data_IF_824777738930
#
_entry.id   IF_824777738930
#
_cell.length_a   1.000
_cell.length_b   1.000
_cell.length_c   1.000
_cell.angle_alpha   90.00
_cell.angle_beta   90.00
_cell.angle_gamma   90.00
#
_symmetry.space_group_name_H-M   'P 1'
#
loop_
_entity.id
_entity.type
_entity.pdbx_description
1 polymer ?
#
# COMPACT_ATOMS: atom_id res chain seq x y z
N UNK A 1 -32.27 23.40 -63.82
CA UNK A 1 -32.62 23.56 -62.16
C UNK A 1 -32.14 22.25 -61.41
N UNK A 2 -30.84 22.27 -60.70
CA UNK A 2 -29.72 21.51 -60.09
C UNK A 2 -30.72 21.65 -58.27
N UNK A 3 -30.83 20.54 -58.13
CA UNK A 3 -31.50 20.15 -56.53
C UNK A 3 -30.37 20.11 -55.86
N UNK A 4 -30.11 20.68 -54.86
CA UNK A 4 -28.87 20.37 -53.93
C UNK A 4 -29.19 19.73 -52.64
N UNK A 5 -28.89 18.16 -52.37
CA UNK A 5 -29.39 17.47 -51.61
C UNK A 5 -28.10 17.39 -50.33
N UNK A 6 -28.60 18.27 -49.40
CA UNK A 6 -27.96 18.54 -48.33
C UNK A 6 -27.70 17.10 -47.23
N UNK A 7 -26.73 15.97 -47.06
CA UNK A 7 -26.64 14.92 -46.60
C UNK A 7 -26.39 15.61 -45.07
N UNK A 8 -27.51 15.26 -44.01
CA UNK A 8 -27.08 15.82 -42.91
C UNK A 8 -26.49 14.52 -42.10
N UNK A 9 -25.51 14.60 -41.96
CA UNK A 9 -24.84 13.76 -41.06
C UNK A 9 -24.57 13.60 -39.71
N UNK A 10 -25.66 12.97 -39.20
CA UNK A 10 -26.17 13.04 -37.65
C UNK A 10 -25.09 12.50 -36.81
N UNK A 11 -24.07 13.02 -35.83
CA UNK A 11 -23.04 12.51 -35.31
C UNK A 11 -23.92 12.05 -33.92
N UNK A 12 -24.00 10.44 -34.15
CA UNK A 12 -24.41 9.78 -33.17
C UNK A 12 -23.04 9.99 -31.76
N UNK A 13 -23.08 10.67 -30.88
CA UNK A 13 -22.43 10.44 -29.92
C UNK A 13 -22.74 9.62 -28.54
N UNK A 14 -22.09 8.97 -29.05
CA UNK A 14 -22.01 7.40 -28.17
C UNK A 14 -21.45 7.82 -27.05
N UNK A 15 -21.74 8.10 -25.61
CA UNK A 15 -21.73 8.59 -23.98
C UNK A 15 -21.09 6.99 -24.01
N UNK A 16 -19.90 6.80 -23.54
CA UNK A 16 -19.39 5.72 -22.97
C UNK A 16 -19.83 6.08 -21.65
N UNK A 17 -21.16 5.51 -21.06
CA UNK A 17 -21.59 5.09 -19.85
C UNK A 17 -20.41 4.06 -19.14
N UNK A 18 -19.24 4.48 -18.50
CA UNK A 18 -18.76 4.04 -17.50
C UNK A 18 -19.43 3.18 -16.34
N UNK A 19 -19.80 2.45 -16.75
CA UNK A 19 -20.48 1.04 -15.52
C UNK A 19 -19.56 0.89 -14.62
N UNK A 20 -19.59 1.42 -13.55
CA UNK A 20 -19.20 1.47 -12.50
C UNK A 20 -18.95 -0.30 -12.25
N UNK A 21 -17.93 -0.63 -12.50
CA UNK A 21 -17.64 -2.09 -11.88
C UNK A 21 -18.43 -2.17 -10.85
N UNK A 22 -19.18 -3.56 -10.37
CA UNK A 22 -19.80 -3.56 -8.90
C UNK A 22 -18.84 -3.53 -8.10
N UNK A 23 -18.83 -2.40 -7.67
CA UNK A 23 -18.36 -1.90 -6.38
C UNK A 23 -18.98 -3.18 -5.15
N UNK A 24 -18.33 -4.16 -4.88
CA UNK A 24 -18.32 -4.99 -3.71
C UNK A 24 -17.94 -4.80 -2.66
N UNK A 25 -18.61 -4.53 -1.83
CA UNK A 25 -18.28 -4.42 0.05
C UNK A 25 -17.78 -5.65 0.37
N UNK A 26 -16.63 -6.06 0.38
CA UNK A 26 -15.63 -6.79 1.72
C UNK A 26 -16.40 -6.78 2.71
N UNK A 27 -16.61 -7.56 3.25
CA UNK A 27 -16.91 -8.16 4.43
C UNK A 27 -15.71 -9.20 5.43
N UNK A 28 -14.88 -8.70 6.36
CA UNK A 28 -13.78 -9.79 6.82
C UNK A 28 -14.61 -9.96 8.59
N UNK A 29 -15.11 -11.13 8.91
CA UNK A 29 -15.26 -11.42 9.76
C UNK A 29 -14.03 -11.56 10.84
N UNK A 30 -14.33 -11.07 12.50
CA UNK A 30 -13.37 -11.16 13.25
C UNK A 30 -12.64 -12.37 13.41
N UNK A 31 -12.95 -13.84 12.99
CA UNK A 31 -12.84 -14.92 13.39
C UNK A 31 -11.65 -15.18 12.09
N UNK A 32 -11.58 -14.65 11.19
CA UNK A 32 -10.79 -14.33 9.81
C UNK A 32 -9.65 -13.63 10.19
N UNK A 33 -9.88 -12.39 10.43
CA UNK A 33 -8.86 -11.18 10.93
C UNK A 33 -8.29 -11.86 12.09
N UNK A 34 -8.71 -12.46 12.70
CA UNK A 34 -7.67 -13.13 13.74
C UNK A 34 -6.71 -14.44 13.96
N UNK A 35 -6.61 -14.59 12.14
CA UNK A 35 -5.97 -15.72 12.06
C UNK A 35 -4.66 -15.10 10.99
N UNK A 36 -4.54 -13.61 10.60
CA UNK A 36 -4.00 -12.63 10.04
C UNK A 36 -3.93 -12.71 8.67
N UNK A 37 -2.90 -12.15 7.77
CA UNK A 37 -2.55 -12.57 6.06
C UNK A 37 -3.26 -11.54 5.65
N UNK A 38 -3.46 -11.58 4.20
CA UNK A 38 -4.67 -10.89 3.26
C UNK A 38 -5.68 -11.08 3.92
N UNK A 39 -6.79 -9.88 3.91
CA UNK A 39 -7.63 -9.55 4.42
C UNK A 39 -8.44 -9.40 3.15
N UNK A 40 -8.12 -8.32 2.55
CA UNK A 40 -8.72 -7.15 1.26
C UNK A 40 -7.65 -6.59 0.55
N UNK A 41 -7.96 -7.01 -0.93
CA UNK A 41 -7.29 -6.43 -2.08
C UNK A 41 -8.11 -6.06 -3.47
N UNK A 42 -7.83 -4.96 -3.80
CA UNK A 42 -8.43 -4.06 -4.89
C UNK A 42 -7.45 -3.85 -5.67
N UNK A 43 -7.65 -3.08 -6.95
CA UNK A 43 -6.23 -2.92 -7.61
C UNK A 43 -5.37 -1.87 -7.22
N UNK A 44 -6.02 -0.67 -6.18
CA UNK A 44 -5.40 0.22 -5.45
C UNK A 44 -5.28 0.36 -4.10
N UNK A 45 -5.64 -0.97 -3.32
CA UNK A 45 -5.63 -0.84 -2.00
C UNK A 45 -5.91 -2.53 -1.44
N UNK A 46 -4.76 -2.78 -0.43
CA UNK A 46 -4.66 -4.30 -0.18
C UNK A 46 -4.48 -3.96 2.05
N UNK A 47 -5.40 -5.04 2.19
CA UNK A 47 -5.03 -4.50 3.76
C UNK A 47 -4.57 -6.52 4.16
N UNK A 48 -3.87 -5.56 4.65
CA UNK A 48 -3.06 -7.54 5.70
C UNK A 48 -3.01 -7.17 7.10
N UNK A 49 -2.70 -8.64 7.86
CA UNK A 49 -2.87 -8.02 9.42
C UNK A 49 -1.30 -9.14 9.18
N UNK A 50 0.26 -8.56 9.53
CA UNK A 50 1.11 -9.07 9.65
C UNK A 50 1.24 -9.63 10.94
N UNK A 51 2.51 -10.29 11.27
CA UNK A 51 3.01 -11.06 12.44
C UNK A 51 4.77 -10.97 11.65
N UNK A 52 5.08 -9.80 13.02
CA UNK A 52 6.61 -9.83 12.76
C UNK A 52 7.80 -10.11 13.78
N UNK A 53 8.30 -11.31 13.83
CA UNK A 53 9.04 -11.88 14.84
C UNK A 53 10.71 -10.90 14.59
N UNK A 54 11.06 -11.15 13.84
CA UNK A 54 12.32 -10.61 13.49
C UNK A 54 12.82 -9.58 12.90
N UNK A 55 14.08 -8.82 13.02
CA UNK A 55 13.89 -7.57 11.83
C UNK A 55 13.69 -7.73 10.06
N UNK A 56 13.37 -6.85 9.64
CA UNK A 56 13.33 -6.74 8.43
C UNK A 56 14.28 -6.58 7.61
N UNK A 57 14.75 -6.41 6.19
CA UNK A 57 15.20 -5.42 5.32
C UNK A 57 14.57 -3.89 5.36
N UNK A 58 15.38 -3.43 4.73
CA UNK A 58 14.46 -1.97 4.48
C UNK A 58 14.13 -1.58 3.30
N UNK A 59 12.80 -1.39 3.12
CA UNK A 59 11.79 -1.22 2.37
C UNK A 59 11.81 0.06 1.57
N UNK A 60 11.83 0.24 0.32
CA UNK A 60 11.07 1.17 -0.38
C UNK A 60 10.07 0.84 -1.43
N UNK A 61 8.91 1.60 -1.63
CA UNK A 61 7.72 1.31 -2.32
C UNK A 61 7.21 2.66 -3.33
N UNK A 62 7.65 2.34 -4.42
CA UNK A 62 7.62 3.72 -5.70
C UNK A 62 6.08 4.76 -5.30
N UNK A 63 5.20 3.34 -5.26
CA UNK A 63 3.91 4.10 -5.55
C UNK A 63 2.90 3.43 -4.40
N UNK A 64 3.76 2.85 -3.47
CA UNK A 64 2.34 2.12 -2.15
C UNK A 64 2.69 3.39 -0.95
N UNK A 65 1.73 3.82 -0.49
CA UNK A 65 1.72 4.62 1.08
C UNK A 65 1.09 3.30 1.62
N UNK A 66 2.10 3.23 2.97
CA UNK A 66 1.77 2.43 4.15
C UNK A 66 1.39 3.05 4.96
N UNK A 67 0.12 2.67 5.61
CA UNK A 67 -0.40 2.74 6.90
C UNK A 67 -0.69 1.66 7.88
N UNK A 68 0.35 1.74 9.02
CA UNK A 68 0.78 0.55 9.69
C UNK A 68 -0.29 1.24 11.36
N UNK A 69 -0.72 -0.15 11.79
CA UNK A 69 -1.61 0.10 13.21
C UNK A 69 -1.13 -0.74 13.67
N UNK A 70 -0.85 -0.62 14.99
CA UNK A 70 -0.28 -1.76 15.74
C UNK A 70 -1.23 -2.18 16.63
N UNK A 71 -1.53 -3.23 16.38
CA UNK A 71 -2.51 -4.01 17.74
C UNK A 71 -1.52 -4.45 18.22
N UNK A 72 -0.65 -5.17 18.70
CA UNK A 72 0.36 -5.97 20.04
C UNK A 72 1.44 -5.80 19.91
N UNK A 73 2.44 -6.14 20.65
CA UNK A 73 3.76 -5.79 20.95
C UNK A 73 4.63 -4.64 20.27
N UNK A 74 5.52 -4.56 20.25
CA UNK A 74 6.18 -3.74 19.83
C UNK A 74 7.73 -3.81 18.76
N UNK A 75 8.21 -2.73 18.19
CA UNK A 75 9.19 -2.54 17.33
C UNK A 75 9.88 -1.59 17.16
N UNK A 76 11.33 -1.41 16.49
CA UNK A 76 11.96 0.00 16.72
C UNK A 76 11.58 -0.26 15.13
N UNK A 77 11.05 0.96 14.64
CA UNK A 77 11.05 1.25 12.78
C UNK A 77 11.88 2.42 12.76
N UNK A 78 12.82 2.47 11.38
CA UNK A 78 13.49 3.60 10.69
C UNK A 78 12.70 4.09 9.92
N UNK A 79 12.58 4.95 10.02
CA UNK A 79 11.99 5.54 8.56
C UNK A 79 12.88 7.07 7.98
N UNK A 80 12.43 7.55 6.51
CA UNK A 80 13.29 8.60 5.97
C UNK A 80 14.85 8.17 5.58
N UNK A 81 15.17 9.09 5.57
CA UNK A 81 16.83 9.25 5.17
C UNK A 81 17.48 8.59 3.82
N UNK A 82 18.07 7.67 3.84
CA UNK A 82 18.62 7.17 2.02
C UNK A 82 19.04 5.61 2.59
N UNK A 83 18.20 4.80 1.44
CA UNK A 83 18.04 3.27 1.54
C UNK A 83 19.97 3.03 1.26
N UNK A 84 21.15 2.35 2.08
CA UNK A 84 21.73 1.93 1.38
C UNK A 84 21.83 -0.01 0.93
N UNK A 85 22.48 0.18 0.09
CA UNK A 85 22.92 -1.40 -0.76
C UNK A 85 21.14 -1.89 -1.49
N UNK A 86 20.52 -0.86 -1.86
CA UNK A 86 19.24 -1.51 -2.22
C UNK A 86 18.95 -1.78 -3.99
N UNK A 87 18.46 -3.33 -4.06
CA UNK A 87 18.00 -3.88 -4.80
C UNK A 87 16.64 -4.24 -5.70
N UNK A 88 16.25 -3.95 -6.76
CA UNK A 88 15.00 -4.26 -7.16
C UNK A 88 14.50 -5.63 -6.73
N UNK A 89 13.45 -5.73 -6.53
CA UNK A 89 12.59 -6.80 -6.23
C UNK A 89 11.56 -7.19 -7.21
N UNK A 90 10.97 -6.04 -7.50
CA UNK A 90 9.96 -6.08 -8.58
C UNK A 90 9.67 -5.01 -8.91
N UNK A 91 8.46 -4.36 -10.19
CA UNK A 91 7.96 -3.55 -10.35
C UNK A 91 7.77 -2.12 -9.10
N UNK A 92 8.81 -1.20 -9.01
CA UNK A 92 8.29 -0.25 -7.91
C UNK A 92 8.81 -0.62 -6.45
N UNK A 93 9.60 -2.07 -6.43
CA UNK A 93 9.76 -2.50 -5.12
C UNK A 93 11.10 -2.60 -4.64
N UNK A 94 11.80 -1.89 -4.27
CA UNK A 94 12.98 -2.13 -3.26
C UNK A 94 13.71 -2.60 -2.01
N UNK A 95 14.63 -3.71 -1.86
CA UNK A 95 15.16 -3.64 -0.74
C UNK A 95 16.29 -3.08 -0.48
N UNK A 96 17.04 -3.23 0.44
CA UNK A 96 17.75 -2.83 1.66
C UNK A 96 18.50 -3.21 2.76
N UNK A 97 19.75 -2.80 2.75
CA UNK A 97 20.25 -3.46 4.17
C UNK A 97 20.73 -2.20 5.56
N UNK A 98 20.36 -1.23 5.63
CA UNK A 98 20.70 -0.32 6.09
C UNK A 98 19.66 1.13 5.24
N UNK A 99 19.82 2.18 6.36
CA UNK A 99 19.25 3.83 6.35
C UNK A 99 19.85 4.36 7.40
N UNK A 100 20.70 5.89 6.00
CA UNK A 100 21.57 6.34 6.37
C UNK A 100 20.55 7.85 6.53
N UNK A 101 20.80 8.32 7.68
CA UNK A 101 20.03 9.53 8.31
C UNK A 101 18.77 9.96 8.41
N UNK A 102 18.26 8.30 8.74
CA UNK A 102 16.36 7.88 9.12
C UNK A 102 16.65 8.08 10.17
N UNK A 103 15.08 8.40 10.95
CA UNK A 103 14.90 8.62 12.52
C UNK A 103 14.09 7.76 12.60
N UNK A 104 14.54 7.22 13.87
CA UNK A 104 14.19 6.06 14.76
C UNK A 104 12.78 6.34 15.65
N UNK A 105 11.76 4.92 15.64
CA UNK A 105 10.51 5.12 16.36
C UNK A 105 10.05 3.91 16.65
N UNK A 106 9.90 3.92 18.30
CA UNK A 106 9.81 2.78 18.87
C UNK A 106 8.29 2.82 18.66
N UNK A 107 7.88 2.00 18.11
CA UNK A 107 6.40 1.37 18.12
C UNK A 107 5.65 0.63 19.39
N UNK A 108 4.42 0.93 19.68
CA UNK A 108 3.81 0.23 20.70
C UNK A 108 2.05 -0.06 20.14
N UNK A 109 1.60 -0.67 21.07
CA UNK A 109 -0.10 -1.18 21.03
C UNK A 109 -0.66 0.18 20.69
N UNK A 110 -1.48 0.41 19.83
CA UNK A 110 -2.12 1.72 19.78
C UNK A 110 -1.64 2.71 18.30
N UNK A 111 0.01 2.83 18.30
CA UNK A 111 0.51 3.39 17.54
C UNK A 111 0.05 3.15 16.11
N UNK A 112 0.01 4.46 15.53
CA UNK A 112 -0.27 4.80 13.80
C UNK A 112 1.07 4.86 13.40
N UNK A 113 1.68 4.67 12.16
CA UNK A 113 2.61 5.32 11.24
C UNK A 113 2.17 4.82 9.71
N UNK A 114 1.92 6.48 9.19
CA UNK A 114 1.95 6.15 7.62
C UNK A 114 3.32 7.12 7.11
N UNK A 115 3.48 6.01 6.32
CA UNK A 115 5.27 5.77 5.33
C UNK A 115 4.53 6.27 4.34
N UNK A 116 4.52 7.61 2.95
CA UNK A 116 4.38 8.03 2.02
C UNK A 116 5.28 6.84 0.95
N UNK A 117 4.69 6.73 -0.59
CA UNK A 117 5.39 6.39 -1.22
C UNK A 117 6.69 6.85 -1.65
N UNK A 118 8.00 6.12 -1.97
CA UNK A 118 9.53 6.69 -2.07
C UNK A 118 9.75 6.60 -0.89
N UNK A 119 9.38 6.93 0.71
CA UNK A 119 10.04 6.51 1.65
C UNK A 119 10.50 5.40 2.25
N UNK A 120 12.32 5.60 2.39
CA UNK A 120 12.76 4.84 2.95
C UNK A 120 12.18 4.38 4.53
N UNK A 121 12.15 2.59 4.62
CA UNK A 121 11.39 2.37 6.13
C UNK A 121 11.86 0.53 6.53
N UNK A 122 12.22 0.91 7.74
CA UNK A 122 13.10 -0.27 7.98
C UNK A 122 12.30 -0.55 9.70
N UNK A 123 11.59 -1.96 9.71
CA UNK A 123 11.55 -2.97 11.26
C UNK A 123 13.56 -3.24 11.42
N UNK A 124 14.00 -2.84 12.45
CA UNK A 124 15.19 -2.70 12.70
C UNK A 124 15.46 -3.55 14.11
N UNK A 125 14.57 -3.00 15.06
CA UNK A 125 14.51 -4.28 16.01
C UNK A 125 13.44 -4.72 16.15
N UNK A 126 12.92 -5.73 16.48
CA UNK A 126 11.51 -6.87 17.13
C UNK A 126 12.07 -7.48 18.39
N UNK A 127 11.73 -7.18 19.49
CA UNK A 127 12.39 -7.45 20.68
C UNK A 127 11.41 -8.80 20.86
N UNK A 128 10.34 -9.11 20.58
CA UNK A 128 9.93 -10.75 20.63
C UNK A 128 8.80 -10.49 19.05
N UNK A 129 7.85 -9.85 18.91
CA UNK A 129 6.90 -9.99 18.24
C UNK A 129 6.48 -8.49 18.06
N UNK A 130 5.52 -7.73 16.95
CA UNK A 130 4.43 -6.89 16.56
C UNK A 130 3.46 -7.69 15.32
N UNK A 131 2.51 -7.62 16.39
CA UNK A 131 1.01 -7.41 15.06
C UNK A 131 0.62 -6.31 14.95
N UNK A 132 0.49 -5.76 13.49
CA UNK A 132 -0.24 -5.18 13.23
C UNK A 132 -1.29 -5.07 11.71
N UNK A 133 -1.71 -3.59 11.71
CA UNK A 133 -2.82 -3.90 10.51
C UNK A 133 -1.74 -2.99 9.30
N UNK A 134 -1.36 -3.82 7.82
CA UNK A 134 -0.77 -3.43 6.82
C UNK A 134 -2.27 -2.48 5.91
N UNK A 135 -2.25 -1.70 5.67
CA UNK A 135 -2.94 -0.81 4.49
C UNK A 135 -1.91 -0.22 3.65
N UNK A 136 -1.64 -0.42 2.36
CA UNK A 136 -1.29 -0.16 1.72
C UNK A 136 -2.49 0.28 0.49
N UNK A 137 -1.93 2.11 0.28
CA UNK A 137 -2.59 2.95 -0.94
C UNK A 137 -2.07 2.53 -2.02
N UNK A 138 -2.17 2.73 -3.11
CA UNK A 138 -1.55 2.45 -4.57
C UNK A 138 -1.92 3.67 -5.64
N UNK A 139 -0.92 4.74 -5.76
CA UNK A 139 -0.46 5.69 -6.47
C UNK A 139 -0.83 4.92 -8.14
N UNK A 140 -1.83 5.72 -8.69
CA UNK A 140 -2.20 5.20 -10.21
C UNK A 140 -0.95 5.38 -11.15
#
# INVERSE_FOLDING_TARGET
MKRLIVASTLLLSTALLNAAEDSKVTYVPAATVAKGGSLATAPNLSITIANRKEPGMVEVHDKETDTFYVLDGSATIVTGGTMVGGTDTGPGQHRGTDIKGGQAQRLAKGDVVVIPAGVPHWFKEVPSSIDYYVVKVIAE
#
